data_IF_259848033784
#
_entry.id   IF_259848033784
#
_cell.length_a   1.000
_cell.length_b   1.000
_cell.length_c   1.000
_cell.angle_alpha   90.00
_cell.angle_beta   90.00
_cell.angle_gamma   90.00
#
_symmetry.space_group_name_H-M   'P 1'
#
loop_
_entity.id
_entity.type
_entity.pdbx_description
1 polymer ?
#
# COMPACT_ATOMS: atom_id res chain seq x y z
N UNK A 1 53.54 9.75 -5.59
CA UNK A 1 54.41 9.29 -7.36
C UNK A 1 52.75 8.89 -8.24
N UNK A 2 52.19 9.89 -8.70
CA UNK A 2 52.58 10.60 -9.85
C UNK A 2 52.31 9.96 -11.14
N UNK A 3 51.69 10.35 -11.87
CA UNK A 3 51.47 10.35 -13.37
C UNK A 3 51.19 9.08 -13.94
N UNK A 4 50.17 9.12 -14.46
CA UNK A 4 49.19 9.11 -15.90
C UNK A 4 48.29 9.81 -16.27
N UNK A 5 48.44 11.08 -16.19
CA UNK A 5 47.67 12.06 -16.73
C UNK A 5 47.85 11.94 -18.16
N UNK A 6 46.65 11.70 -19.25
CA UNK A 6 46.43 11.50 -20.48
C UNK A 6 45.88 10.67 -21.25
N UNK A 7 44.26 10.86 -21.46
CA UNK A 7 43.94 11.79 -22.34
C UNK A 7 43.80 10.28 -23.28
N UNK A 8 42.11 10.37 -24.02
CA UNK A 8 41.87 9.88 -25.82
C UNK A 8 41.82 8.91 -25.36
N UNK A 9 40.79 8.57 -25.49
CA UNK A 9 39.75 8.01 -27.17
C UNK A 9 38.68 6.90 -26.36
N UNK A 10 37.48 6.95 -27.15
CA UNK A 10 36.75 7.23 -28.17
C UNK A 10 34.77 6.98 -27.61
N UNK A 11 34.22 7.73 -27.69
CA UNK A 11 33.02 7.29 -27.83
C UNK A 11 32.09 5.92 -28.86
N UNK A 12 31.26 5.01 -28.13
CA UNK A 12 30.90 3.83 -28.78
C UNK A 12 30.38 3.36 -27.57
N UNK A 13 29.09 3.16 -27.61
CA UNK A 13 27.85 2.67 -28.35
C UNK A 13 26.63 2.32 -26.88
N UNK A 14 25.56 2.78 -26.73
CA UNK A 14 24.33 2.14 -26.82
C UNK A 14 23.99 1.57 -25.65
N UNK A 15 23.78 1.24 -24.52
CA UNK A 15 23.07 -0.01 -23.47
C UNK A 15 21.94 1.11 -22.99
N UNK A 16 20.56 0.15 -23.23
CA UNK A 16 18.95 -0.06 -22.74
C UNK A 16 19.63 1.17 -21.13
N UNK A 17 19.11 1.91 -21.19
CA UNK A 17 18.22 2.44 -19.79
C UNK A 17 16.82 1.92 -19.40
N UNK A 18 16.95 1.34 -18.17
CA UNK A 18 16.05 0.33 -17.68
C UNK A 18 15.23 1.47 -17.48
N UNK A 19 13.73 1.62 -18.26
CA UNK A 19 12.57 1.92 -17.39
C UNK A 19 12.45 1.27 -16.16
N UNK A 20 12.76 2.33 -15.53
CA UNK A 20 12.54 2.15 -13.69
C UNK A 20 10.92 2.32 -13.68
N UNK A 21 9.98 0.96 -13.40
CA UNK A 21 8.78 1.47 -13.79
C UNK A 21 8.59 1.35 -12.10
N UNK A 22 8.73 1.70 -10.99
CA UNK A 22 8.62 1.77 -9.87
C UNK A 22 7.16 1.63 -9.49
N UNK A 23 6.86 1.04 -9.00
CA UNK A 23 5.53 0.66 -8.56
C UNK A 23 5.18 2.11 -7.69
N UNK A 24 4.83 3.20 -8.12
CA UNK A 24 4.19 4.01 -7.40
C UNK A 24 3.05 3.15 -6.32
N UNK A 25 3.38 2.86 -5.16
CA UNK A 25 2.73 2.88 -4.10
C UNK A 25 1.67 3.80 -3.84
N UNK A 26 0.16 3.56 -4.54
CA UNK A 26 -0.77 4.66 -4.36
C UNK A 26 -0.85 4.49 -3.30
N UNK A 27 -0.94 6.27 -2.15
CA UNK A 27 -0.94 6.43 -1.05
C UNK A 27 -2.74 5.76 -0.41
N UNK A 28 -3.27 4.97 -1.78
CA UNK A 28 -4.36 5.16 -1.81
C UNK A 28 -5.38 4.56 -0.04
N UNK A 29 -6.40 5.51 0.11
CA UNK A 29 -7.18 5.15 1.42
C UNK A 29 -7.58 3.38 1.55
N UNK A 30 -7.26 3.15 2.75
CA UNK A 30 -7.26 2.18 3.12
C UNK A 30 -9.03 1.62 2.76
N UNK A 31 -9.14 0.71 1.99
CA UNK A 31 -10.65 0.34 1.22
C UNK A 31 -11.26 0.82 0.65
N UNK A 32 -12.07 1.10 -0.38
CA UNK A 32 -12.87 1.72 -1.33
C UNK A 32 -14.31 2.47 -0.46
N UNK A 33 -14.71 3.51 -0.54
CA UNK A 33 -15.71 4.12 0.29
C UNK A 33 -16.98 2.77 0.55
N UNK A 34 -17.03 1.92 -0.51
CA UNK A 34 -18.34 1.32 -0.31
C UNK A 34 -17.69 -0.11 0.81
N UNK A 35 -16.40 -0.07 0.64
CA UNK A 35 -16.10 -1.32 1.53
C UNK A 35 -16.02 -0.60 3.52
N UNK A 36 -15.35 0.49 3.61
CA UNK A 36 -15.76 1.48 4.29
C UNK A 36 -17.04 1.90 4.66
N UNK A 37 -18.50 2.04 4.28
CA UNK A 37 -19.23 1.55 4.36
C UNK A 37 -20.05 -0.03 4.57
N UNK A 38 -19.84 -0.71 4.27
CA UNK A 38 -19.96 -2.12 4.63
C UNK A 38 -19.33 -2.78 5.69
N UNK A 39 -18.15 -1.78 6.51
CA UNK A 39 -17.57 -2.20 7.28
C UNK A 39 -18.12 -0.95 8.96
N UNK A 40 -18.27 0.49 8.12
CA UNK A 40 -18.99 1.28 9.04
C UNK A 40 -19.62 0.67 10.77
N UNK A 41 -20.40 -0.15 10.67
CA UNK A 41 -21.35 -0.19 11.86
C UNK A 41 -20.34 -1.04 12.07
N UNK A 42 -19.31 -2.06 11.75
CA UNK A 42 -18.02 -2.98 12.86
C UNK A 42 -17.09 -2.40 13.36
N UNK A 43 -16.71 -0.93 12.71
CA UNK A 43 -16.19 -0.36 12.97
C UNK A 43 -16.23 0.46 14.44
N UNK A 44 -17.73 1.54 14.19
CA UNK A 44 -18.18 2.15 15.61
C UNK A 44 -18.96 1.16 16.38
N UNK A 45 -18.66 -0.25 16.21
CA UNK A 45 -19.24 -1.53 17.47
C UNK A 45 -17.51 -1.61 18.03
N UNK A 46 -16.43 -1.97 17.43
CA UNK A 46 -15.45 -2.53 17.75
C UNK A 46 -14.12 -2.13 17.79
N UNK A 47 -13.94 -1.03 16.97
CA UNK A 47 -13.06 0.54 16.66
C UNK A 47 -13.03 1.23 17.49
N UNK A 48 -14.38 1.99 18.08
CA UNK A 48 -14.63 3.38 18.51
C UNK A 48 -13.51 4.44 18.71
N UNK A 49 -12.44 3.79 19.42
CA UNK A 49 -11.31 4.33 19.79
C UNK A 49 -10.12 5.14 18.75
N UNK A 50 -10.45 3.95 17.47
CA UNK A 50 -9.53 3.71 16.14
C UNK A 50 -10.22 4.58 14.95
N UNK A 51 -11.68 5.62 15.46
CA UNK A 51 -12.46 6.46 14.92
C UNK A 51 -11.37 7.35 14.02
N UNK A 52 -11.51 7.21 12.71
CA UNK A 52 -10.86 9.21 12.52
C UNK A 52 -9.35 8.44 11.77
N UNK A 53 -9.21 7.51 11.63
CA UNK A 53 -7.75 7.05 10.90
C UNK A 53 -8.09 5.91 10.59
N UNK A 54 -8.12 5.83 9.34
CA UNK A 54 -8.72 4.75 8.26
C UNK A 54 -7.76 3.45 8.41
N UNK A 55 -6.18 3.87 9.00
CA UNK A 55 -5.15 2.61 9.33
C UNK A 55 -5.64 1.90 10.36
N UNK A 56 -5.78 2.76 11.38
CA UNK A 56 -6.39 2.30 12.52
C UNK A 56 -7.15 1.35 12.85
N UNK A 57 -8.48 2.03 11.88
CA UNK A 57 -9.69 0.88 11.91
C UNK A 57 -9.47 0.09 11.20
N UNK A 58 -8.96 -0.31 10.13
CA UNK A 58 -8.32 -1.34 9.33
C UNK A 58 -7.78 -2.72 10.04
N UNK A 59 -6.86 -1.81 10.95
CA UNK A 59 -5.87 -2.55 11.88
C UNK A 59 -7.13 -3.50 12.92
N UNK A 60 -7.46 -2.41 13.29
CA UNK A 60 -8.50 -3.21 14.10
C UNK A 60 -9.64 -3.75 14.00
N UNK A 61 -10.10 -3.79 12.94
CA UNK A 61 -11.38 -4.49 11.87
C UNK A 61 -10.34 -5.69 12.06
N UNK A 62 -9.21 -6.20 11.14
CA UNK A 62 -8.54 -7.11 11.04
C UNK A 62 -8.11 -7.76 12.36
N UNK A 63 -7.51 -7.06 13.39
CA UNK A 63 -8.18 -7.91 14.49
C UNK A 63 -8.83 -8.49 15.19
N UNK A 64 -10.17 -7.94 14.66
CA UNK A 64 -11.74 -8.24 15.25
C UNK A 64 -12.28 -9.35 14.11
N UNK A 65 -11.77 -9.47 13.52
CA UNK A 65 -12.32 -10.30 11.89
C UNK A 65 -13.67 -11.74 12.18
N UNK A 66 -12.95 -12.58 13.28
CA UNK A 66 -13.96 -13.38 13.78
C UNK A 66 -15.25 -12.42 14.54
N UNK A 67 -15.34 -11.78 14.90
CA UNK A 67 -16.67 -10.79 15.46
C UNK A 67 -17.30 -10.08 14.22
N UNK A 68 -16.23 -9.88 13.06
CA UNK A 68 -17.09 -8.57 11.94
C UNK A 68 -18.24 -9.42 11.47
N UNK A 69 -19.23 -8.41 10.71
CA UNK A 69 -20.56 -9.03 10.15
C UNK A 69 -20.48 -9.37 8.91
N UNK A 70 -21.20 -10.17 8.24
CA UNK A 70 -21.00 -10.96 7.18
C UNK A 70 -20.74 -9.87 6.09
N UNK A 71 -21.16 -8.53 5.75
CA UNK A 71 -20.74 -8.01 4.56
C UNK A 71 -19.23 -7.05 4.98
N UNK A 72 -18.92 -6.89 6.13
CA UNK A 72 -17.23 -6.68 6.83
C UNK A 72 -16.12 -7.84 6.23
N UNK A 73 -16.88 -9.02 6.58
CA UNK A 73 -15.78 -10.38 6.33
C UNK A 73 -15.43 -10.43 4.96
N UNK A 74 -16.70 -10.29 4.46
CA UNK A 74 -17.06 -10.36 2.79
C UNK A 74 -15.70 -9.35 2.38
N UNK A 75 -15.20 -8.14 2.31
CA UNK A 75 -14.49 -7.42 2.17
C UNK A 75 -13.29 -7.69 2.35
N UNK A 76 -12.65 -8.41 3.48
CA UNK A 76 -11.45 -8.70 4.07
C UNK A 76 -10.94 -10.14 3.32
N UNK A 77 -12.27 -10.78 2.91
CA UNK A 77 -11.98 -12.16 1.99
C UNK A 77 -12.03 -12.02 0.52
N UNK A 78 -12.45 -10.53 -0.02
CA UNK A 78 -12.26 -10.34 -1.35
C UNK A 78 -11.07 -10.04 -1.33
N UNK A 79 -10.64 -9.15 -0.60
CA UNK A 79 -9.03 -8.86 -0.45
C UNK A 79 -7.64 -9.80 -0.10
N UNK A 80 -8.41 -10.84 0.42
CA UNK A 80 -7.10 -11.70 0.20
C UNK A 80 -6.82 -11.40 1.72
N UNK A 81 -7.51 -10.87 2.61
CA UNK A 81 -6.87 -10.53 4.22
C UNK A 81 -7.47 -11.70 4.73
#
# INVERSE_FOLDING_TARGET
MSRKLLLLATITLSALGCLSNAPAFAQGHMGTPQEQRACSRDASRLCRKDLGNDGAVQGCLQANRARLSRSCSKVFESHGM
#
